data_IF_900118035728
#
_entry.id   IF_900118035728
#
_cell.length_a   1.000
_cell.length_b   1.000
_cell.length_c   1.000
_cell.angle_alpha   90.00
_cell.angle_beta   90.00
_cell.angle_gamma   90.00
#
_symmetry.space_group_name_H-M   'P 1'
#
loop_
_entity.id
_entity.type
_entity.pdbx_description
1 polymer ?
#
# COMPACT_ATOMS: atom_id res chain seq x y z
N UNK A 1 10.04 20.36 7.62
CA UNK A 1 11.76 20.41 6.98
C UNK A 1 11.16 19.78 5.87
N UNK A 2 11.73 19.87 4.66
CA UNK A 2 11.76 18.82 3.97
C UNK A 2 13.26 18.45 3.37
N UNK A 3 13.81 17.65 3.34
CA UNK A 3 15.15 17.25 3.24
C UNK A 3 15.68 17.78 1.70
N UNK A 4 16.73 18.11 1.83
CA UNK A 4 17.54 18.91 0.13
C UNK A 4 18.88 18.39 0.31
N UNK A 5 19.47 18.12 -1.01
CA UNK A 5 20.68 18.21 -1.22
C UNK A 5 21.58 18.86 -0.91
N UNK A 6 23.01 19.16 -1.42
CA UNK A 6 24.02 20.27 -1.08
C UNK A 6 23.66 21.41 -2.01
N UNK A 7 23.07 21.26 -3.16
CA UNK A 7 22.32 22.14 -4.25
C UNK A 7 21.25 22.47 -4.15
N UNK A 8 20.25 22.35 -2.84
CA UNK A 8 18.80 22.77 -2.54
C UNK A 8 17.77 21.83 -3.13
N UNK A 9 17.81 20.95 -3.95
CA UNK A 9 17.17 19.90 -4.68
C UNK A 9 16.35 19.09 -3.48
N UNK A 10 15.03 18.76 -3.92
CA UNK A 10 14.44 17.76 -2.72
C UNK A 10 14.72 16.31 -3.11
N UNK A 11 15.17 15.93 -1.69
CA UNK A 11 15.91 14.60 -1.48
C UNK A 11 14.25 13.52 -1.46
N UNK A 12 14.29 12.47 -2.00
CA UNK A 12 13.41 11.18 -2.04
C UNK A 12 13.86 10.70 -0.22
N UNK A 13 13.09 10.82 0.77
CA UNK A 13 13.98 9.81 1.74
C UNK A 13 12.66 8.44 2.11
N UNK A 14 12.99 7.26 1.17
CA UNK A 14 12.24 6.22 0.97
C UNK A 14 12.06 5.64 2.49
N UNK A 15 10.89 5.35 2.64
CA UNK A 15 10.89 4.61 4.14
C UNK A 15 10.30 3.04 3.68
N UNK A 16 9.57 2.45 4.64
CA UNK A 16 9.02 0.98 4.10
C UNK A 16 7.22 0.95 4.10
N UNK A 17 6.91 0.27 3.29
CA UNK A 17 5.59 0.03 3.49
C UNK A 17 4.98 -1.29 3.21
N UNK A 18 3.85 -1.60 4.22
CA UNK A 18 3.08 -3.26 4.17
C UNK A 18 1.35 -2.67 3.85
N UNK A 19 1.22 -4.02 2.97
CA UNK A 19 0.27 -3.74 2.44
C UNK A 19 -0.63 -5.00 2.60
N UNK A 20 -1.91 -4.61 2.49
CA UNK A 20 -2.49 -6.40 3.36
C UNK A 20 -3.90 -6.20 2.50
N UNK A 21 -3.84 -7.22 1.55
CA UNK A 21 -5.02 -7.26 1.16
C UNK A 21 -6.19 -8.12 1.27
N UNK A 22 -7.75 -7.95 2.12
CA UNK A 22 -8.21 -9.09 2.59
C UNK A 22 -9.84 -8.33 2.41
N UNK A 23 -11.04 -9.91 2.31
CA UNK A 23 -11.90 -9.78 2.24
C UNK A 23 -12.21 -9.98 4.27
N UNK A 24 -12.92 -9.34 4.47
CA UNK A 24 -13.67 -8.75 5.89
C UNK A 24 -15.35 -9.35 6.04
N UNK A 25 -15.68 -10.96 6.75
CA UNK A 25 -17.10 -11.37 5.96
C UNK A 25 -18.48 -10.36 7.42
N UNK A 26 -19.60 -10.42 7.15
CA UNK A 26 -20.46 -9.93 7.91
C UNK A 26 -20.18 -10.38 9.61
N UNK A 27 -19.76 -11.82 9.87
CA UNK A 27 -19.38 -12.11 11.35
C UNK A 27 -17.75 -11.32 11.53
N UNK A 28 -17.21 -10.69 11.02
CA UNK A 28 -15.84 -10.08 11.36
C UNK A 28 -14.63 -10.86 10.90
N UNK A 29 -14.97 -12.42 10.03
CA UNK A 29 -13.70 -13.15 9.46
C UNK A 29 -12.98 -12.09 8.51
N UNK A 30 -11.93 -12.30 9.12
CA UNK A 30 -10.96 -11.69 7.86
C UNK A 30 -9.99 -13.16 7.23
N UNK A 31 -10.62 -12.96 6.16
CA UNK A 31 -9.92 -13.92 4.82
C UNK A 31 -8.52 -12.90 4.06
N UNK A 32 -7.57 -13.00 3.95
CA UNK A 32 -5.86 -12.49 3.80
C UNK A 32 -6.00 -12.96 1.87
N UNK A 33 -6.19 -11.94 0.99
CA UNK A 33 -6.22 -12.47 -0.11
C UNK A 33 -4.54 -12.13 -0.57
N UNK A 34 -3.68 -11.73 -0.28
CA UNK A 34 -2.59 -10.73 -0.44
C UNK A 34 -1.59 -10.11 0.71
N UNK A 35 -0.29 -10.63 0.94
CA UNK A 35 0.52 -9.80 1.69
C UNK A 35 1.74 -9.64 1.21
N UNK A 36 2.40 -7.80 1.11
CA UNK A 36 3.49 -7.84 0.56
C UNK A 36 4.00 -6.63 1.90
N UNK A 37 5.78 -6.99 1.71
CA UNK A 37 6.14 -5.83 2.73
C UNK A 37 6.95 -5.42 1.60
N UNK A 38 7.22 -4.39 1.15
CA UNK A 38 8.07 -3.23 0.40
C UNK A 38 8.92 -2.99 1.16
N UNK A 39 10.18 -2.95 0.57
CA UNK A 39 11.24 -2.41 1.05
C UNK A 39 11.74 -0.94 0.48
N UNK A 40 12.32 -0.12 1.45
CA UNK A 40 12.73 1.59 0.91
C UNK A 40 13.39 1.47 -0.71
N UNK A 41 13.60 0.63 -1.43
CA UNK A 41 14.44 0.54 -2.74
C UNK A 41 12.97 0.20 -3.21
N UNK A 42 12.70 -0.26 -3.53
CA UNK A 42 11.02 -1.01 -4.06
C UNK A 42 10.17 0.09 -4.26
N UNK A 43 10.27 0.69 -2.73
CA UNK A 43 9.12 1.92 -2.64
C UNK A 43 9.49 3.15 -3.55
N UNK A 44 10.87 3.23 -3.38
CA UNK A 44 11.53 4.62 -4.26
C UNK A 44 11.08 4.14 -5.58
N UNK A 45 11.64 2.66 -6.11
CA UNK A 45 11.23 2.94 -7.67
C UNK A 45 9.77 2.54 -7.98
N UNK A 46 8.69 2.65 -6.68
CA UNK A 46 7.57 2.59 -7.16
C UNK A 46 7.25 4.32 -7.22
N UNK A 47 7.81 5.41 -7.02
CA UNK A 47 7.34 6.84 -7.37
C UNK A 47 6.99 7.18 -8.58
N UNK A 48 5.69 8.11 -8.55
CA UNK A 48 5.87 8.52 -9.41
C UNK A 48 5.16 10.02 -9.52
N UNK A 49 5.94 10.95 -10.27
CA UNK A 49 5.14 12.54 -10.63
C UNK A 49 4.43 11.98 -11.70
N UNK A 50 3.34 12.89 -11.85
CA UNK A 50 3.12 13.03 -12.63
C UNK A 50 1.75 14.11 -12.80
N UNK A 51 1.11 14.49 -13.84
CA UNK A 51 0.17 15.76 -13.94
C UNK A 51 -1.17 15.53 -12.41
N UNK A 52 -1.24 14.84 -11.81
CA UNK A 52 -2.45 14.21 -11.51
C UNK A 52 -1.85 14.41 -9.71
N UNK A 53 -0.11 14.40 -9.65
CA UNK A 53 0.41 14.64 -8.19
C UNK A 53 1.41 13.37 -8.59
N UNK A 54 1.80 13.42 -6.86
CA UNK A 54 2.73 12.31 -6.45
C UNK A 54 2.40 11.08 -5.80
N UNK A 55 2.50 9.87 -6.40
CA UNK A 55 2.00 8.94 -5.80
C UNK A 55 2.66 7.47 -5.66
N UNK A 56 2.32 6.42 -5.12
CA UNK A 56 3.50 5.30 -5.26
C UNK A 56 2.69 4.15 -6.41
N UNK A 57 2.85 3.37 -7.15
CA UNK A 57 2.02 2.68 -8.02
C UNK A 57 2.59 0.93 -7.36
N UNK A 58 1.94 0.45 -6.49
CA UNK A 58 2.11 -1.11 -5.97
C UNK A 58 1.39 -2.01 -6.20
N UNK A 59 2.44 -3.19 -6.98
CA UNK A 59 1.26 -4.60 -7.40
C UNK A 59 1.73 -4.92 -6.27
N UNK A 60 0.26 -5.83 -5.66
CA UNK A 60 -0.10 -7.02 -4.48
C UNK A 60 -0.57 -8.05 -5.41
N UNK A 61 0.35 -9.31 -5.19
CA UNK A 61 -0.34 -10.61 -5.82
C UNK A 61 -1.53 -10.97 -4.39
N UNK A 62 -2.31 -11.36 -5.29
CA UNK A 62 -3.57 -11.53 -4.69
C UNK A 62 -4.22 -13.23 -5.10
N UNK A 63 -4.41 -14.19 -3.75
CA UNK A 63 -4.67 -15.59 -4.17
C UNK A 63 -6.12 -15.46 -3.66
N UNK A 64 -7.29 -15.91 -4.13
CA UNK A 64 -8.75 -15.93 -3.49
C UNK A 64 -8.67 -17.38 -3.01
N UNK A 65 -8.85 -17.87 -1.93
CA UNK A 65 -9.14 -19.06 -1.70
C UNK A 65 -10.34 -19.81 -1.97
N UNK A 66 -10.74 -20.69 -2.25
CA UNK A 66 -12.33 -21.09 -2.38
C UNK A 66 -13.11 -21.00 -1.14
N UNK A 67 -12.18 -21.33 -0.18
CA UNK A 67 -13.66 -20.64 1.05
C UNK A 67 -13.79 -19.28 1.31
N UNK A 68 -12.90 -18.37 0.48
CA UNK A 68 -13.53 -16.81 0.68
C UNK A 68 -14.87 -16.65 0.32
N UNK A 69 -15.91 -15.52 1.10
CA UNK A 69 -17.58 -15.21 0.46
C UNK A 69 -16.94 -14.80 -0.85
N UNK A 70 -18.59 -15.26 -1.45
CA UNK A 70 -18.35 -14.18 -3.24
C UNK A 70 -18.19 -13.17 -3.17
N UNK A 71 -17.39 -12.44 -4.14
CA UNK A 71 -17.16 -10.73 -4.80
C UNK A 71 -17.56 -9.57 -3.78
N UNK A 72 -17.74 -10.21 -2.08
CA UNK A 72 -17.79 -9.22 -1.37
C UNK A 72 -16.78 -7.53 -1.63
N UNK A 73 -16.90 -6.69 -1.00
CA UNK A 73 -15.72 -5.69 -1.63
C UNK A 73 -14.45 -5.89 -0.78
N UNK A 74 -13.43 -5.65 -1.21
CA UNK A 74 -12.20 -6.12 -0.55
C UNK A 74 -11.57 -5.14 0.19
N UNK A 75 -11.02 -5.08 1.26
CA UNK A 75 -10.74 -4.14 2.20
C UNK A 75 -8.92 -3.98 1.50
N UNK A 76 -8.64 -2.63 1.36
CA UNK A 76 -7.27 -2.61 1.48
C UNK A 76 -6.49 -2.19 2.35
N UNK A 77 -5.72 -2.59 3.22
CA UNK A 77 -5.71 -1.61 4.06
C UNK A 77 -3.41 -1.44 4.23
N UNK A 78 -3.19 -0.22 4.50
CA UNK A 78 -1.90 0.19 3.92
C UNK A 78 -1.27 0.10 5.08
N UNK A 79 0.13 0.16 5.46
CA UNK A 79 0.76 1.14 6.63
C UNK A 79 2.27 1.32 6.00
N UNK A 80 2.65 2.87 5.83
CA UNK A 80 4.04 3.04 5.52
C UNK A 80 4.43 3.98 6.71
N UNK A 81 5.79 3.25 7.16
CA UNK A 81 6.40 4.06 8.10
C UNK A 81 7.66 4.88 6.97
N UNK A 82 7.21 6.25 7.65
CA UNK A 82 8.25 6.80 6.49
C UNK A 82 10.21 6.89 6.61
N UNK A 83 10.68 7.24 6.38
CA UNK A 83 11.83 6.97 6.03
C UNK A 83 12.70 8.00 6.90
N UNK A 84 11.93 9.10 6.95
CA UNK A 84 13.36 10.39 7.62
C UNK A 84 12.88 10.52 9.26
N UNK A 85 11.24 10.71 9.19
CA UNK A 85 10.69 10.39 10.65
C UNK A 85 10.63 9.68 11.75
N UNK A 86 10.43 8.58 10.47
CA UNK A 86 10.23 6.88 11.30
C UNK A 86 8.54 6.96 11.92
N UNK A 87 7.80 7.79 11.50
CA UNK A 87 6.50 7.86 11.82
C UNK A 87 5.52 6.69 11.15
N UNK A 88 5.02 6.21 11.58
CA UNK A 88 4.49 5.00 10.35
C UNK A 88 2.15 5.73 10.59
N UNK A 89 2.53 5.84 9.37
CA UNK A 89 0.92 6.15 9.13
C UNK A 89 0.49 5.04 8.30
N UNK A 90 -0.99 4.85 8.82
CA UNK A 90 -2.02 3.69 8.45
C UNK A 90 -3.22 4.18 7.58
N UNK A 91 -3.75 3.49 6.84
CA UNK A 91 -5.01 3.90 5.91
C UNK A 91 -5.57 2.60 5.55
N UNK A 92 -7.10 2.29 5.49
CA UNK A 92 -7.80 1.20 5.11
C UNK A 92 -8.83 1.68 4.03
N UNK A 93 -9.11 1.11 2.94
CA UNK A 93 -10.03 1.29 1.53
C UNK A 93 -10.78 0.47 1.34
N UNK A 94 -11.99 0.13 1.31
CA UNK A 94 -12.79 -0.98 0.28
C UNK A 94 -12.22 -0.59 -1.21
N UNK A 95 -12.16 -1.63 -1.51
CA UNK A 95 -12.44 -1.45 -3.27
C UNK A 95 -13.37 -2.70 -3.64
N UNK A 96 -14.33 -2.08 -5.22
CA UNK A 96 -14.85 -3.57 -5.72
C UNK A 96 -13.71 -4.21 -5.99
N UNK A 97 -14.72 -5.68 -5.50
CA UNK A 97 -13.92 -6.80 -6.33
C UNK A 97 -13.31 -7.14 -7.59
N UNK A 98 -12.35 -7.38 -8.51
CA UNK A 98 -12.65 -7.46 -10.10
C UNK A 98 -13.56 -8.14 -10.62
N UNK A 99 -13.88 -7.49 -11.51
CA UNK A 99 -14.76 -8.53 -12.48
C UNK A 99 -13.87 -9.40 -13.19
N UNK A 100 -14.80 -10.91 -13.40
CA UNK A 100 -14.27 -11.69 -14.26
C UNK A 100 -14.06 -11.59 -15.60
#
# INVERSE_FOLDING_TARGET
VEPRDGLGRVLQVAGRCEVTVAIVDPAGKVFELGHRAIAPGELRAAWRAAFMGTHYSLEIPVLVPASAPPKVAWTVAVSCTDGWTRQTFRTSGAVAAPRE
#
